data_IF_528202536705
#
_entry.id   IF_528202536705
#
_cell.length_a   1.000
_cell.length_b   1.000
_cell.length_c   1.000
_cell.angle_alpha   90.00
_cell.angle_beta   90.00
_cell.angle_gamma   90.00
#
_symmetry.space_group_name_H-M   'P 1'
#
loop_
_entity.id
_entity.type
_entity.pdbx_description
1 polymer ?
#
# COMPACT_ATOMS: atom_id res chain seq x y z
N UNK A 1 -6.88 -4.71 2.33
CA UNK A 1 -6.21 -3.50 1.95
C UNK A 1 -6.96 -3.20 0.33
N UNK A 2 -7.07 -3.97 -0.23
CA UNK A 2 -7.71 -3.62 -1.74
C UNK A 2 -9.25 -3.72 -1.90
N UNK A 3 -10.17 -4.33 -0.62
CA UNK A 3 -11.55 -4.34 -0.92
C UNK A 3 -11.50 -3.23 0.05
N UNK A 4 -11.04 -2.69 0.99
CA UNK A 4 -11.44 -1.37 2.06
C UNK A 4 -11.01 -0.48 1.19
N UNK A 5 -10.02 0.04 -0.23
CA UNK A 5 -9.66 0.86 -0.82
C UNK A 5 -11.24 0.86 -1.85
N UNK A 6 -11.74 -0.34 -2.49
CA UNK A 6 -12.89 -0.17 -3.01
C UNK A 6 -14.07 -0.01 -2.85
N UNK A 7 -14.05 -0.27 -1.48
CA UNK A 7 -15.39 0.54 -0.17
C UNK A 7 -15.27 1.91 0.20
N UNK A 8 -14.09 2.22 0.19
CA UNK A 8 -14.12 3.78 0.29
C UNK A 8 -14.31 4.66 -0.66
N UNK A 9 -14.25 4.06 -2.00
CA UNK A 9 -14.55 5.29 -3.47
C UNK A 9 -16.43 5.47 -3.15
N UNK A 10 -17.04 4.76 -2.62
CA UNK A 10 -18.67 5.09 -2.48
C UNK A 10 -18.56 6.03 -1.33
N UNK A 11 -18.12 6.14 -0.73
CA UNK A 11 -17.92 7.15 0.37
C UNK A 11 -18.28 8.28 -0.57
N UNK A 12 -17.96 9.02 -2.05
CA UNK A 12 -18.38 9.94 -2.94
C UNK A 12 -20.27 9.97 -2.82
N UNK A 13 -20.63 8.80 -3.42
CA UNK A 13 -22.05 8.38 -3.37
C UNK A 13 -22.38 8.37 -1.88
N UNK A 14 -21.83 8.19 -1.10
CA UNK A 14 -22.97 8.62 -0.05
C UNK A 14 -23.16 9.71 0.38
N UNK A 15 -22.09 10.84 0.12
CA UNK A 15 -21.92 12.08 0.13
C UNK A 15 -23.11 12.85 -0.68
N UNK A 16 -23.31 12.59 -1.72
CA UNK A 16 -23.59 13.09 -2.75
C UNK A 16 -25.31 12.96 -2.55
N UNK A 17 -26.04 11.64 -1.83
CA UNK A 17 -27.32 11.55 -1.58
C UNK A 17 -27.72 12.19 0.23
N UNK A 18 -26.55 12.38 0.93
CA UNK A 18 -26.95 12.48 2.25
C UNK A 18 -26.19 13.81 2.20
N UNK A 19 -25.30 13.61 3.22
CA UNK A 19 -24.10 15.03 3.44
C UNK A 19 -22.43 14.23 3.75
N UNK A 20 -21.74 15.01 3.47
CA UNK A 20 -20.49 14.65 3.70
C UNK A 20 -20.11 14.26 5.50
N UNK A 21 -21.13 14.93 6.39
CA UNK A 21 -20.76 14.22 7.88
C UNK A 21 -21.42 13.35 7.78
N UNK A 22 -22.54 12.63 7.26
CA UNK A 22 -22.90 11.20 7.24
C UNK A 22 -21.93 10.00 6.72
N UNK A 23 -21.28 10.23 6.14
CA UNK A 23 -19.70 10.13 5.31
C UNK A 23 -19.21 9.06 6.92
N UNK A 24 -18.82 10.43 7.50
CA UNK A 24 -17.55 10.35 8.41
C UNK A 24 -18.29 9.44 9.61
N UNK A 25 -19.62 9.66 10.08
CA UNK A 25 -20.21 8.83 10.96
C UNK A 25 -20.44 7.54 10.92
N UNK A 26 -21.39 6.92 9.72
CA UNK A 26 -21.09 5.65 9.05
C UNK A 26 -20.09 4.82 9.15
N UNK A 27 -18.53 5.31 8.60
CA UNK A 27 -17.61 5.14 8.45
C UNK A 27 -17.05 4.67 9.48
N UNK A 28 -16.90 5.86 10.72
CA UNK A 28 -16.71 5.90 12.52
C UNK A 28 -17.71 4.33 12.92
N UNK A 29 -19.01 4.45 12.91
CA UNK A 29 -20.05 3.36 13.09
C UNK A 29 -19.03 1.78 13.33
N UNK A 30 -18.96 1.93 11.90
CA UNK A 30 -18.36 0.43 11.14
C UNK A 30 -16.71 0.11 11.59
N UNK A 31 -16.21 1.21 11.93
CA UNK A 31 -14.94 1.52 12.64
C UNK A 31 -14.66 0.76 13.82
N UNK A 32 -15.74 0.84 14.58
CA UNK A 32 -16.08 0.88 16.32
C UNK A 32 -16.27 -0.45 16.33
N UNK A 33 -17.48 -0.87 15.55
CA UNK A 33 -17.89 -2.07 15.50
C UNK A 33 -17.13 -3.29 15.24
N UNK A 34 -16.06 -3.03 13.93
CA UNK A 34 -15.01 -3.41 13.89
C UNK A 34 -14.60 -4.07 15.38
N UNK A 35 -13.69 -2.18 15.60
CA UNK A 35 -12.69 -2.69 16.74
C UNK A 35 -12.95 -3.64 18.26
N UNK A 36 -14.21 -3.49 17.92
CA UNK A 36 -15.05 -4.28 19.24
C UNK A 36 -14.87 -5.83 18.57
N UNK A 37 -15.70 -6.18 17.49
CA UNK A 37 -15.45 -7.39 17.37
C UNK A 37 -14.02 -8.24 17.18
N UNK A 38 -13.16 -7.06 16.82
CA UNK A 38 -11.46 -7.56 16.88
C UNK A 38 -11.36 -8.17 18.65
N UNK A 39 -11.68 -7.12 19.40
CA UNK A 39 -11.44 -7.39 21.14
C UNK A 39 -11.80 -8.74 20.84
N UNK A 40 -12.89 -9.28 20.54
CA UNK A 40 -13.53 -10.66 21.15
C UNK A 40 -12.97 -12.07 20.03
N UNK A 41 -12.33 -11.77 18.97
CA UNK A 41 -11.95 -12.51 18.00
C UNK A 41 -10.56 -12.64 18.42
N UNK A 42 -9.80 -11.52 18.21
CA UNK A 42 -8.12 -11.29 18.61
C UNK A 42 -8.23 -12.30 20.53
N UNK A 43 -8.14 -13.36 20.29
CA UNK A 43 -7.72 -14.08 21.89
C UNK A 43 -6.29 -14.54 21.85
N UNK A 44 -5.13 -13.90 22.58
CA UNK A 44 -4.17 -14.05 22.83
C UNK A 44 -4.11 -15.24 22.84
N UNK A 45 -3.34 -16.10 21.87
CA UNK A 45 -2.91 -17.75 22.12
C UNK A 45 -1.53 -17.26 22.97
N UNK A 46 -2.34 -17.27 23.96
CA UNK A 46 -0.79 -17.26 25.24
C UNK A 46 -0.08 -18.51 24.61
N UNK A 47 1.18 -18.64 24.60
CA UNK A 47 1.66 -19.57 24.06
C UNK A 47 3.03 -19.64 23.10
N UNK A 48 2.78 -18.63 22.42
CA UNK A 48 4.23 -18.92 20.99
C UNK A 48 4.99 -17.19 21.53
N UNK A 49 4.89 -16.39 22.30
CA UNK A 49 5.81 -15.30 23.36
C UNK A 49 6.56 -15.81 23.55
N UNK A 50 7.08 -16.94 23.86
CA UNK A 50 8.37 -17.61 24.51
C UNK A 50 8.83 -18.17 22.84
N UNK A 51 9.34 -17.02 22.36
CA UNK A 51 11.10 -16.95 21.73
C UNK A 51 11.53 -17.35 22.89
N UNK A 52 12.22 -18.67 23.20
CA UNK A 52 13.41 -18.77 24.07
C UNK A 52 13.97 -18.36 23.33
N UNK A 53 14.29 -17.01 23.70
CA UNK A 53 15.94 -16.25 23.86
C UNK A 53 17.14 -17.43 24.22
N UNK A 54 17.10 -17.94 23.24
CA UNK A 54 18.16 -19.03 23.55
C UNK A 54 19.30 -18.24 24.20
N UNK A 55 19.42 -18.82 25.64
CA UNK A 55 19.97 -18.77 26.63
C UNK A 55 21.82 -18.93 25.88
N UNK A 56 22.29 -17.75 25.22
CA UNK A 56 23.21 -17.72 24.37
C UNK A 56 23.58 -16.65 25.75
N UNK A 57 24.54 -17.82 26.56
CA UNK A 57 25.43 -18.08 27.71
C UNK A 57 26.28 -16.29 27.44
N UNK A 58 25.89 -15.13 27.48
CA UNK A 58 26.10 -13.99 27.76
C UNK A 58 26.77 -13.70 28.90
N UNK A 59 27.90 -14.56 29.08
CA UNK A 59 28.94 -14.14 30.15
C UNK A 59 28.73 -12.78 30.89
N UNK A 60 27.95 -12.60 32.52
CA UNK A 60 27.55 -11.14 32.39
C UNK A 60 28.48 -10.19 33.03
N UNK A 61 30.02 -9.98 32.15
CA UNK A 61 30.75 -9.27 32.91
C UNK A 61 30.50 -8.25 31.50
N UNK A 62 30.33 -7.39 31.58
CA UNK A 62 30.71 -5.89 30.71
C UNK A 62 29.95 -5.89 29.70
N UNK A 63 28.15 -5.68 29.95
CA UNK A 63 28.09 -4.18 28.68
C UNK A 63 27.01 -3.76 29.60
N UNK A 64 27.94 -2.71 30.37
CA UNK A 64 27.03 -0.91 30.51
C UNK A 64 26.22 -0.68 29.09
N UNK A 65 25.27 -1.00 29.24
CA UNK A 65 24.32 -0.47 28.11
C UNK A 65 23.98 1.03 28.53
N UNK A 66 24.63 1.37 27.60
CA UNK A 66 25.46 3.15 27.66
C UNK A 66 23.89 3.51 27.15
N UNK A 67 23.26 4.11 27.50
CA UNK A 67 22.04 4.61 27.34
C UNK A 67 22.88 5.67 26.28
N UNK A 68 22.27 5.53 25.03
CA UNK A 68 22.61 5.89 23.92
C UNK A 68 21.69 6.88 23.58
N UNK A 69 21.73 8.39 23.55
CA UNK A 69 20.94 9.32 23.31
C UNK A 69 20.32 8.70 21.91
N UNK A 70 19.04 9.04 21.89
CA UNK A 70 17.85 8.59 21.29
C UNK A 70 18.48 9.77 19.71
N UNK A 71 19.49 11.05 20.21
CA UNK A 71 19.74 11.92 19.12
C UNK A 71 21.18 11.24 18.35
N UNK A 72 21.86 10.31 19.47
CA UNK A 72 23.41 9.47 18.83
C UNK A 72 22.57 8.66 17.48
N UNK A 73 21.65 7.73 18.02
CA UNK A 73 21.56 6.49 17.23
C UNK A 73 20.12 7.11 16.11
N UNK A 74 20.04 8.40 16.13
CA UNK A 74 19.33 9.30 14.49
C UNK A 74 20.75 9.51 13.61
N UNK A 75 21.79 9.78 14.12
CA UNK A 75 22.92 10.24 13.68
C UNK A 75 23.65 8.98 13.00
N UNK A 76 23.89 8.19 13.45
CA UNK A 76 24.17 6.66 12.84
C UNK A 76 23.31 5.96 12.02
N UNK A 77 21.70 6.12 11.95
CA UNK A 77 20.87 5.89 10.87
C UNK A 77 21.31 6.82 9.46
N UNK A 78 21.16 7.85 10.22
CA UNK A 78 20.92 9.31 8.55
C UNK A 78 22.36 8.99 7.92
N UNK A 79 23.70 8.85 9.20
CA UNK A 79 25.03 8.36 8.09
C UNK A 79 25.09 6.86 7.17
N UNK A 80 24.36 6.43 7.76
CA UNK A 80 24.16 4.76 6.94
C UNK A 80 23.73 5.03 5.66
N UNK A 81 24.46 4.77 4.21
CA UNK A 81 24.10 4.62 3.25
C UNK A 81 22.54 3.83 2.30
N UNK A 82 23.15 2.60 3.20
CA UNK A 82 21.76 1.50 3.11
C UNK A 82 20.74 2.69 3.71
N UNK A 83 20.39 3.33 4.73
CA UNK A 83 19.42 3.74 4.94
C UNK A 83 18.48 4.69 3.87
N UNK A 84 19.33 5.46 3.23
CA UNK A 84 18.97 6.32 2.02
C UNK A 84 18.33 5.79 1.28
N UNK A 85 19.26 4.77 0.72
CA UNK A 85 18.53 3.75 -0.81
C UNK A 85 17.52 2.97 -0.46
N UNK A 86 17.25 2.47 1.06
CA UNK A 86 15.64 1.76 1.33
C UNK A 86 14.98 3.17 1.78
N UNK A 87 14.51 4.34 2.26
CA UNK A 87 13.90 5.39 2.01
C UNK A 87 13.75 6.02 0.54
N UNK A 88 14.79 6.16 -0.07
CA UNK A 88 14.21 6.23 -1.80
C UNK A 88 13.35 5.27 -2.34
N UNK A 89 13.68 4.33 -1.83
CA UNK A 89 13.19 2.48 -2.54
C UNK A 89 11.47 3.03 -2.35
N UNK A 90 11.04 3.21 -1.09
CA UNK A 90 9.51 3.25 -0.37
C UNK A 90 9.12 4.93 -0.75
N UNK A 91 9.98 5.86 -0.56
CA UNK A 91 9.62 7.00 -0.93
C UNK A 91 8.85 7.45 -2.81
N UNK A 92 9.88 6.83 -3.68
CA UNK A 92 9.68 7.35 -4.60
C UNK A 92 8.71 6.99 -5.34
N UNK A 93 7.86 5.58 -5.21
CA UNK A 93 6.51 5.05 -5.66
C UNK A 93 5.34 4.89 -4.63
N UNK A 94 5.86 5.79 -3.47
CA UNK A 94 4.57 6.24 -2.42
C UNK A 94 4.24 7.43 -2.79
N UNK A 95 5.12 8.09 -3.66
CA UNK A 95 4.47 9.68 -4.08
C UNK A 95 3.29 9.65 -4.85
N UNK A 96 3.96 9.10 -6.25
CA UNK A 96 2.83 8.52 -7.30
C UNK A 96 1.66 7.59 -6.81
N UNK A 97 1.67 6.90 -6.01
CA UNK A 97 0.67 5.89 -5.71
C UNK A 97 -0.29 6.54 -4.74
N UNK A 98 0.07 7.81 -3.80
CA UNK A 98 -0.96 8.30 -3.26
C UNK A 98 -1.22 9.33 -4.24
N UNK A 99 -0.70 10.03 -4.76
CA UNK A 99 -1.09 11.01 -5.55
C UNK A 99 -2.80 10.61 -6.37
N UNK A 100 -2.26 9.46 -7.47
CA UNK A 100 -3.11 8.73 -8.08
C UNK A 100 -4.48 8.35 -7.48
N UNK A 101 -4.05 7.46 -6.62
CA UNK A 101 -5.47 6.88 -5.27
C UNK A 101 -6.52 8.21 -4.83
N UNK A 102 -5.71 9.03 -4.59
CA UNK A 102 -6.61 10.13 -4.21
C UNK A 102 -7.05 11.25 -4.93
N UNK A 103 -6.55 11.41 -6.20
CA UNK A 103 -7.09 12.30 -7.27
C UNK A 103 -7.65 11.55 -8.34
N UNK A 104 -7.33 10.84 -8.29
CA UNK A 104 -8.21 9.35 -9.80
C UNK A 104 -9.28 9.61 -9.89
N UNK A 105 -10.16 9.32 -8.54
CA UNK A 105 -12.05 10.06 -8.96
C UNK A 105 -12.27 11.89 -9.26
N UNK A 106 -11.35 12.58 -9.12
CA UNK A 106 -11.65 13.83 -9.55
C UNK A 106 -11.43 14.08 -10.77
N UNK A 107 -9.96 13.05 -11.13
CA UNK A 107 -9.58 12.94 -12.73
C UNK A 107 -10.88 12.59 -13.65
N UNK A 108 -11.73 11.08 -12.93
CA UNK A 108 -12.77 11.02 -13.87
C UNK A 108 -13.58 12.13 -14.13
N UNK A 109 -14.13 12.37 -13.07
CA UNK A 109 -15.27 13.17 -12.91
C UNK A 109 -14.78 14.36 -14.12
N UNK A 110 -13.73 15.19 -13.84
CA UNK A 110 -13.48 16.48 -14.97
C UNK A 110 -13.52 15.99 -16.12
N UNK A 111 -12.52 14.66 -16.68
CA UNK A 111 -12.17 14.68 -18.07
C UNK A 111 -13.38 13.64 -18.84
N UNK A 112 -14.27 12.79 -17.72
CA UNK A 112 -14.89 12.12 -18.23
C UNK A 112 -16.85 13.06 -18.13
N UNK A 113 -16.59 14.40 -17.67
CA UNK A 113 -17.96 14.93 -17.28
C UNK A 113 -19.02 14.21 -16.70
N UNK A 114 -18.52 13.21 -15.35
CA UNK A 114 -19.39 12.58 -14.63
C UNK A 114 -19.30 12.91 -13.34
N UNK A 115 -20.76 12.78 -12.58
CA UNK A 115 -20.34 12.82 -11.09
C UNK A 115 -19.50 12.49 -10.41
N UNK A 116 -19.42 13.06 -9.35
CA UNK A 116 -18.26 13.04 -8.61
C UNK A 116 -18.96 11.56 -7.63
N UNK A 117 -20.44 11.04 -7.56
CA UNK A 117 -20.86 10.08 -7.12
C UNK A 117 -20.93 8.38 -7.59
N UNK A 118 -20.33 8.68 -9.22
CA UNK A 118 -20.12 7.92 -10.07
C UNK A 118 -18.80 7.27 -10.03
N UNK A 119 -17.71 8.84 -10.42
CA UNK A 119 -16.68 9.04 -10.45
C UNK A 119 -15.96 8.02 -9.59
N UNK A 120 -15.98 8.21 -8.49
CA UNK A 120 -15.43 7.66 -6.81
C UNK A 120 -15.37 6.26 -7.23
N UNK A 121 -16.70 5.34 -6.66
CA UNK A 121 -16.62 4.08 -6.91
C UNK A 121 -15.82 3.29 -8.33
N UNK A 122 -16.09 3.77 -9.78
CA UNK A 122 -15.42 3.62 -11.00
C UNK A 122 -13.94 3.69 -10.63
N UNK A 123 -13.06 5.01 -10.48
CA UNK A 123 -12.16 4.43 -9.94
C UNK A 123 -11.56 4.07 -9.35
N UNK A 124 -11.74 3.86 -8.13
CA UNK A 124 -11.63 2.91 -6.93
C UNK A 124 -11.72 1.39 -6.73
N UNK A 125 -12.40 1.09 -7.62
CA UNK A 125 -12.79 -0.30 -7.69
C UNK A 125 -12.00 -0.96 -9.10
N UNK A 126 -11.95 -0.40 -9.92
CA UNK A 126 -10.86 -0.12 -11.19
C UNK A 126 -9.56 -0.40 -10.92
N UNK A 127 -9.23 0.29 -9.85
CA UNK A 127 -7.78 0.14 -9.33
C UNK A 127 -7.56 -0.88 -8.34
N UNK A 128 -8.41 -1.12 -7.32
CA UNK A 128 -8.39 -2.14 -6.36
C UNK A 128 -8.65 -3.73 -6.82
N UNK A 129 -9.36 -3.68 -7.93
CA UNK A 129 -9.43 -5.36 -8.69
C UNK A 129 -7.96 -5.25 -9.33
N UNK A 130 -7.22 -4.63 -10.33
CA UNK A 130 -6.46 -4.14 -10.76
C UNK A 130 -5.05 -4.34 -10.03
N UNK A 131 -4.84 -4.31 -9.02
CA UNK A 131 -4.02 -4.20 -7.74
C UNK A 131 -3.89 -5.58 -7.15
N UNK A 132 -5.26 -6.29 -6.85
CA UNK A 132 -5.44 -7.26 -6.58
C UNK A 132 -4.73 -8.21 -7.58
N UNK A 133 -5.09 -8.13 -8.70
CA UNK A 133 -4.61 -9.03 -10.08
C UNK A 133 -3.33 -8.95 -9.68
N UNK A 134 -2.57 -7.29 -9.95
CA UNK A 134 -1.00 -7.48 -9.86
C UNK A 134 -0.73 -8.56 -8.52
N UNK A 135 -1.15 -8.60 -7.47
CA UNK A 135 -0.36 -8.81 -6.32
C UNK A 135 -0.78 -10.73 -7.03
N UNK A 136 -2.03 -11.01 -7.26
CA UNK A 136 -1.40 -12.72 -7.55
C UNK A 136 -0.65 -13.29 -8.44
N UNK A 137 -0.13 -11.75 -9.94
CA UNK A 137 0.47 -12.08 -10.75
C UNK A 137 2.18 -12.10 -10.14
N UNK A 138 2.49 -10.76 -9.39
CA UNK A 138 3.63 -10.52 -9.01
C UNK A 138 4.34 -11.47 -7.73
N UNK A 139 3.34 -12.03 -6.85
CA UNK A 139 3.82 -13.12 -6.07
C UNK A 139 4.25 -14.44 -6.36
N UNK A 140 3.99 -15.10 -7.39
CA UNK A 140 4.59 -16.16 -7.96
C UNK A 140 5.52 -15.94 -9.09
N UNK A 141 5.49 -14.89 -9.72
CA UNK A 141 6.41 -14.81 -10.74
C UNK A 141 8.13 -13.84 -9.29
N UNK A 142 7.91 -13.41 -8.59
CA UNK A 142 9.34 -13.08 -7.99
C UNK A 142 9.60 -14.52 -7.15
N UNK A 143 8.47 -15.28 -6.33
CA UNK A 143 8.83 -16.54 -5.70
C UNK A 143 9.72 -17.45 -6.56
N UNK A 144 9.26 -17.35 -8.12
CA UNK A 144 9.45 -18.47 -9.31
C UNK A 144 11.39 -17.63 -9.53
N UNK A 145 11.14 -16.27 -9.38
CA UNK A 145 12.31 -15.43 -9.82
C UNK A 145 13.80 -15.52 -8.55
N UNK A 146 13.23 -15.70 -7.29
CA UNK A 146 13.93 -15.54 -6.08
C UNK A 146 14.98 -16.97 -6.30
N UNK A 147 13.85 -18.54 -6.62
CA UNK A 147 14.74 -19.48 -6.65
C UNK A 147 15.65 -19.74 -7.88
N UNK A 148 16.06 -18.90 -8.46
CA UNK A 148 17.12 -18.88 -10.04
C UNK A 148 18.27 -17.27 -9.28
N UNK A 149 17.59 -16.18 -8.74
CA UNK A 149 17.68 -15.10 -8.25
C UNK A 149 17.28 -14.51 -6.92
N UNK A 150 18.52 -14.20 -5.82
CA UNK A 150 18.12 -13.59 -5.18
C UNK A 150 17.74 -12.30 -4.63
N UNK A 151 17.54 -11.80 -6.32
CA UNK A 151 17.23 -10.78 -6.63
C UNK A 151 16.07 -10.39 -7.67
N UNK A 152 15.32 -11.28 -7.32
CA UNK A 152 14.22 -11.94 -8.31
C UNK A 152 12.95 -10.78 -7.65
N UNK A 153 12.64 -10.61 -6.36
CA UNK A 153 11.72 -9.68 -5.65
C UNK A 153 12.19 -8.34 -6.25
N UNK A 154 13.22 -8.13 -6.51
CA UNK A 154 13.50 -6.92 -6.73
C UNK A 154 13.59 -6.00 -7.89
N UNK A 155 13.61 -7.67 -9.29
CA UNK A 155 12.93 -7.16 -10.63
C UNK A 155 11.80 -7.14 -10.73
N UNK A 156 10.92 -7.88 -9.88
CA UNK A 156 9.38 -8.20 -10.01
C UNK A 156 8.82 -6.50 -9.55
N UNK A 157 9.54 -6.43 -8.62
CA UNK A 157 9.00 -4.88 -8.44
C UNK A 157 9.82 -3.56 -9.12
N UNK A 158 10.58 -3.85 -9.98
CA UNK A 158 11.43 -2.73 -10.67
C UNK A 158 9.70 -2.85 -11.96
N UNK A 159 9.75 -4.13 -12.61
CA UNK A 159 8.79 -4.13 -13.51
C UNK A 159 7.83 -3.80 -13.12
N UNK A 160 6.69 -3.98 -12.10
CA UNK A 160 5.78 -3.25 -11.80
C UNK A 160 6.01 -1.94 -11.67
N UNK A 161 6.65 -1.13 -10.89
CA UNK A 161 6.92 0.23 -10.95
C UNK A 161 6.93 0.55 -12.68
N UNK A 162 7.69 0.01 -13.25
CA UNK A 162 8.11 0.71 -14.70
C UNK A 162 6.57 0.39 -15.47
N UNK A 163 5.51 -0.60 -15.11
CA UNK A 163 4.08 -0.12 -15.90
C UNK A 163 3.51 1.01 -15.55
N UNK A 164 3.77 1.48 -14.18
CA UNK A 164 2.92 2.71 -13.85
C UNK A 164 3.77 4.17 -14.51
N UNK A 165 4.26 4.01 -15.36
CA UNK A 165 5.12 5.54 -15.66
C UNK A 165 4.06 5.43 -16.71
N UNK A 166 4.03 4.76 -17.94
CA UNK A 166 2.82 4.91 -18.96
C UNK A 166 1.70 4.89 -18.44
N UNK A 167 1.56 4.11 -17.58
CA UNK A 167 -0.06 4.32 -17.27
C UNK A 167 -0.20 6.16 -16.44
N UNK A 168 0.47 6.33 -16.02
CA UNK A 168 0.54 7.80 -15.42
C UNK A 168 0.57 8.93 -16.54
N UNK A 169 1.58 8.98 -17.41
CA UNK A 169 0.74 9.37 -18.88
C UNK A 169 -0.34 9.29 -19.64
N UNK A 170 -0.59 8.10 -19.67
CA UNK A 170 -1.76 7.75 -19.91
C UNK A 170 -3.01 8.20 -19.47
N UNK A 171 -3.06 8.44 -18.28
CA UNK A 171 -4.04 8.99 -17.05
C UNK A 171 -4.18 10.60 -16.99
N UNK A 172 -2.69 11.20 -17.52
CA UNK A 172 -2.84 12.55 -17.88
C UNK A 172 -3.52 13.17 -19.42
N UNK A 173 -3.36 12.20 -20.08
CA UNK A 173 -3.94 12.49 -21.61
C UNK A 173 -5.32 11.70 -22.00
N UNK A 174 -5.50 11.19 -21.08
CA UNK A 174 -7.38 10.23 -21.27
C UNK A 174 -8.14 11.54 -21.30
N UNK A 175 -9.22 11.30 -22.45
CA UNK A 175 -10.43 11.79 -22.37
C UNK A 175 -11.53 10.86 -22.82
N UNK A 176 -11.38 9.37 -22.37
CA UNK A 176 -12.27 8.03 -23.06
C UNK A 176 -12.27 7.60 -21.46
N UNK A 177 -13.29 6.63 -21.97
CA UNK A 177 -13.61 5.95 -20.64
C UNK A 177 -12.52 4.65 -20.92
N UNK A 178 -12.84 4.06 -21.51
CA UNK A 178 -12.07 2.90 -21.96
C UNK A 178 -10.36 3.09 -22.08
N UNK A 179 -9.71 4.49 -21.96
CA UNK A 179 -8.46 4.82 -21.77
C UNK A 179 -8.15 4.99 -20.62
N UNK A 180 -9.30 6.11 -19.38
CA UNK A 180 -8.60 6.17 -18.43
C UNK A 180 -9.04 4.92 -17.28
N UNK A 181 -9.96 4.07 -18.15
CA UNK A 181 -9.92 2.79 -16.99
C UNK A 181 -9.10 2.10 -17.19
N UNK A 182 -8.86 1.72 -18.36
CA UNK A 182 -7.56 0.83 -19.12
C UNK A 182 -5.97 1.32 -17.96
N UNK A 183 -5.98 2.98 -18.35
CA UNK A 183 -5.00 3.45 -18.02
C UNK A 183 -4.87 3.29 -16.03
N UNK A 184 -6.11 3.51 -15.42
CA UNK A 184 -6.09 2.94 -13.69
C UNK A 184 -6.14 1.73 -13.71
N UNK A 185 -6.40 1.22 -14.57
CA UNK A 185 -5.72 -0.94 -14.52
C UNK A 185 -4.72 -1.09 -14.44
N UNK A 186 -3.81 -0.25 -15.82
CA UNK A 186 -2.47 -0.74 -15.84
C UNK A 186 -1.56 -0.17 -14.44
N UNK A 187 -1.99 1.08 -13.64
CA UNK A 187 -1.12 1.20 -12.89
C UNK A 187 -1.83 0.24 -12.04
N UNK A 188 -2.82 -0.33 -11.38
CA UNK A 188 -3.14 -1.08 -10.17
C UNK A 188 -2.49 -2.23 -10.26
N UNK A 189 -2.07 -3.51 -11.50
CA UNK A 189 -1.16 -4.05 -12.05
C UNK A 189 -0.41 -3.73 -11.80
N UNK A 190 0.54 -2.74 -12.00
CA UNK A 190 1.97 -2.22 -11.95
C UNK A 190 2.36 -2.34 -10.13
N UNK A 191 1.49 -1.54 -9.59
CA UNK A 191 1.65 -0.98 -8.45
C UNK A 191 1.40 -2.36 -7.59
N UNK A 192 -0.04 -3.49 -7.97
CA UNK A 192 -0.05 -4.49 -7.00
C UNK A 192 1.29 -5.27 -7.18
N UNK A 193 1.86 -5.41 -8.62
CA UNK A 193 3.26 -6.12 -8.27
C UNK A 193 4.49 -5.74 -7.14
N UNK A 194 4.74 -4.52 -7.51
CA UNK A 194 5.64 -3.83 -6.45
C UNK A 194 4.99 -4.01 -4.85
N UNK A 195 3.87 -3.79 -4.49
CA UNK A 195 3.26 -3.68 -3.06
C UNK A 195 3.56 -5.48 -2.42
N UNK A 196 3.23 -6.36 -3.43
CA UNK A 196 3.55 -7.54 -3.08
C UNK A 196 4.98 -8.24 -2.58
N UNK A 197 5.91 -7.61 -3.09
CA UNK A 197 7.16 -7.88 -2.66
C UNK A 197 8.04 -6.86 -1.66
N UNK A 198 7.00 -5.54 -0.75
CA UNK A 198 7.49 -5.00 -0.05
C UNK A 198 8.45 -5.50 1.10
N UNK A 199 6.74 -6.21 1.94
CA UNK A 199 7.53 -6.92 3.22
C UNK A 199 8.33 -8.10 3.31
N UNK A 200 8.92 -8.88 2.06
CA UNK A 200 9.47 -9.52 2.23
C UNK A 200 10.97 -8.78 2.01
N UNK A 201 11.24 -7.66 1.35
CA UNK A 201 12.61 -6.94 1.17
C UNK A 201 13.19 -6.58 2.64
#
# INVERSE_FOLDING_TARGET
LYAGQALGGFGATIAANFTWQTVFHWFGIVGIIYAVLLIFLLHDKEGHAGTKTAKLNVNPQSTKIKKESVFSSFGVVLGTLSFWIMLFYFMAPSFPGWATKNWLPTLFSENLGIEMAKAGPMATISIAIASFIGVLIGGPISDWWVQKNIKGRVYTSVIGLSLTIPSLILLGIGHSYVGLIGAAMLFGIGFGMFDTNNMPI
#
